data_IF_721758643274
#
_entry.id   IF_721758643274
#
_cell.length_a   1.000
_cell.length_b   1.000
_cell.length_c   1.000
_cell.angle_alpha   90.00
_cell.angle_beta   90.00
_cell.angle_gamma   90.00
#
_symmetry.space_group_name_H-M   'P 1'
#
loop_
_entity.id
_entity.type
_entity.pdbx_description
1 polymer ?
#
# COMPACT_ATOMS: atom_id res chain seq x y z
N UNK A 1 -14.30 -17.02 -6.69
CA UNK A 1 -14.34 -15.71 -5.93
C UNK A 1 -14.71 -14.58 -7.82
N UNK A 2 -15.57 -13.89 -7.17
CA UNK A 2 -15.09 -13.17 -8.96
C UNK A 2 -14.38 -12.02 -8.92
N UNK A 3 -13.51 -11.57 -9.89
CA UNK A 3 -12.56 -10.70 -10.04
C UNK A 3 -12.88 -9.18 -9.49
N UNK A 4 -14.21 -8.86 -10.01
CA UNK A 4 -14.55 -7.55 -9.79
C UNK A 4 -14.69 -7.66 -7.90
N UNK A 5 -14.67 -8.44 -7.15
CA UNK A 5 -14.76 -8.91 -5.78
C UNK A 5 -13.82 -8.45 -5.04
N UNK A 6 -12.61 -9.26 -5.80
CA UNK A 6 -10.95 -9.36 -5.71
C UNK A 6 -10.63 -7.81 -5.38
N UNK A 7 -10.59 -7.30 -6.47
CA UNK A 7 -10.27 -6.24 -7.12
C UNK A 7 -10.83 -4.60 -5.75
N UNK A 8 -11.96 -4.90 -5.57
CA UNK A 8 -13.28 -3.24 -4.99
C UNK A 8 -12.56 -4.24 -3.24
N UNK A 9 -12.36 -5.77 -3.01
CA UNK A 9 -11.89 -5.78 -1.70
C UNK A 9 -10.30 -4.89 -1.05
N UNK A 10 -9.22 -5.82 -2.34
CA UNK A 10 -8.11 -5.00 -2.22
C UNK A 10 -7.86 -3.63 -1.72
N UNK A 11 -8.61 -2.87 -2.89
CA UNK A 11 -8.52 -1.30 -2.75
C UNK A 11 -9.46 -1.01 -1.91
N UNK A 12 -10.00 -1.36 -0.89
CA UNK A 12 -10.69 -1.36 0.63
C UNK A 12 -9.72 -1.15 1.54
N UNK A 13 -8.90 -2.67 1.90
CA UNK A 13 -7.29 -2.66 2.16
C UNK A 13 -6.67 -1.99 2.31
N UNK A 14 -6.26 -1.53 0.66
CA UNK A 14 -5.13 -0.67 0.46
C UNK A 14 -5.05 0.64 1.33
N UNK A 15 -6.44 1.63 0.91
CA UNK A 15 -7.05 2.59 1.72
C UNK A 15 -7.14 2.28 3.13
N UNK A 16 -7.35 1.42 4.07
CA UNK A 16 -7.52 1.26 5.36
C UNK A 16 -5.72 1.09 5.63
N UNK A 17 -5.19 0.88 5.11
CA UNK A 17 -3.48 0.54 5.28
C UNK A 17 -3.11 2.05 5.19
N UNK A 18 -3.23 2.56 4.23
CA UNK A 18 -2.63 4.20 4.08
C UNK A 18 -3.48 5.22 5.21
N UNK A 19 -4.50 5.15 6.16
CA UNK A 19 -5.00 5.52 6.99
C UNK A 19 -4.12 5.24 8.49
N UNK A 20 -3.77 3.64 8.17
CA UNK A 20 -3.48 3.32 9.33
C UNK A 20 -1.56 4.30 9.54
N UNK A 21 -1.26 4.18 8.08
CA UNK A 21 -0.06 4.56 8.30
C UNK A 21 0.36 5.98 8.76
N UNK A 22 -0.78 6.89 7.92
CA UNK A 22 -1.32 8.26 8.53
C UNK A 22 -1.45 8.04 10.39
N UNK A 23 -2.01 7.35 10.63
CA UNK A 23 -2.09 7.14 12.24
C UNK A 23 -0.91 7.26 12.94
N UNK A 24 -0.25 6.12 12.64
CA UNK A 24 1.31 5.49 12.93
C UNK A 24 2.37 6.57 13.04
N UNK A 25 2.10 7.90 11.98
CA UNK A 25 3.02 9.07 11.65
C UNK A 25 2.69 9.95 12.67
N UNK A 26 1.38 9.82 13.13
CA UNK A 26 0.69 10.98 14.02
C UNK A 26 1.36 10.25 15.57
N UNK A 27 1.11 9.60 15.89
CA UNK A 27 1.28 9.08 17.24
C UNK A 27 2.82 8.96 17.44
N UNK A 28 3.86 8.71 16.52
CA UNK A 28 5.06 8.76 16.18
C UNK A 28 5.97 10.34 16.26
N UNK A 29 4.77 10.94 15.65
CA UNK A 29 5.45 12.70 16.03
C UNK A 29 4.87 12.81 17.27
N UNK A 30 3.79 12.13 18.11
CA UNK A 30 3.38 12.51 19.70
C UNK A 30 4.39 12.14 20.76
N UNK A 31 4.98 11.08 20.22
CA UNK A 31 6.31 10.81 21.50
C UNK A 31 7.44 11.31 21.23
N UNK A 32 7.88 11.52 22.19
CA UNK A 32 9.75 12.21 22.63
C UNK A 32 10.90 11.79 21.39
N UNK A 33 11.02 12.35 20.89
CA UNK A 33 12.34 11.51 20.27
C UNK A 33 13.34 10.66 20.42
N UNK A 34 13.27 10.51 21.97
CA UNK A 34 14.44 10.10 22.88
C UNK A 34 13.56 7.74 22.25
N UNK A 35 12.31 8.18 22.45
CA UNK A 35 11.68 6.69 21.84
C UNK A 35 11.94 6.32 20.42
N UNK A 36 12.49 7.02 19.77
CA UNK A 36 12.88 6.65 18.00
C UNK A 36 14.31 7.24 17.98
N UNK A 37 15.09 7.72 18.62
CA UNK A 37 16.56 8.31 18.58
C UNK A 37 17.43 6.77 18.87
N UNK A 38 18.79 6.62 17.54
CA UNK A 38 19.52 5.56 18.16
C UNK A 38 19.86 5.68 19.54
N UNK A 39 19.73 4.18 19.70
CA UNK A 39 20.71 4.31 21.46
C UNK A 39 22.23 4.16 21.45
N UNK A 40 22.80 5.41 22.33
CA UNK A 40 23.32 5.85 22.24
C UNK A 40 24.39 4.89 23.65
N UNK A 41 24.70 3.37 22.93
CA UNK A 41 25.03 2.22 24.14
C UNK A 41 26.87 2.20 24.27
N UNK A 42 27.01 3.46 23.81
CA UNK A 42 28.98 3.35 24.13
C UNK A 42 28.42 3.75 25.63
N UNK A 43 28.97 2.73 26.42
CA UNK A 43 29.25 3.19 28.00
C UNK A 43 28.46 2.75 29.25
N UNK A 44 27.22 1.77 27.79
CA UNK A 44 26.56 1.47 28.93
C UNK A 44 26.32 -0.14 29.52
N UNK A 45 25.92 -0.37 30.48
CA UNK A 45 26.23 -1.33 31.33
C UNK A 45 24.90 -2.19 30.46
N UNK A 46 25.13 -3.98 30.44
CA UNK A 46 23.90 -4.50 29.78
C UNK A 46 22.85 -4.56 30.28
N UNK A 47 22.42 -3.95 31.68
CA UNK A 47 21.43 -3.53 32.65
C UNK A 47 20.58 -2.16 31.87
N UNK A 48 21.55 -1.28 32.02
CA UNK A 48 21.28 -0.18 31.38
C UNK A 48 20.70 0.28 30.26
N UNK A 49 20.72 -0.80 29.30
CA UNK A 49 20.89 -1.04 27.64
C UNK A 49 18.86 -1.69 27.69
N UNK A 50 19.08 -2.57 28.99
CA UNK A 50 17.60 -3.28 28.95
C UNK A 50 16.26 -2.52 29.61
N UNK A 51 16.78 -1.62 30.57
CA UNK A 51 16.22 -0.44 31.18
C UNK A 51 15.49 0.48 30.10
N UNK A 52 16.48 1.03 29.25
CA UNK A 52 16.40 1.99 28.14
C UNK A 52 15.26 1.47 26.86
N UNK A 53 15.70 0.56 26.18
CA UNK A 53 14.69 -0.79 25.68
C UNK A 53 13.61 -0.62 26.35
N UNK A 54 13.59 -1.16 27.73
CA UNK A 54 12.05 -1.30 28.15
C UNK A 54 11.35 0.12 28.24
N UNK A 55 12.18 0.97 28.36
CA UNK A 55 11.27 2.42 28.61
C UNK A 55 11.00 2.59 27.29
N UNK A 56 11.48 2.59 26.06
CA UNK A 56 11.31 2.68 25.17
C UNK A 56 10.01 2.09 24.24
N UNK A 57 9.89 0.49 24.62
CA UNK A 57 8.81 -0.20 24.02
C UNK A 57 7.65 0.26 25.20
N UNK A 58 7.73 0.44 26.42
CA UNK A 58 6.52 0.97 27.48
C UNK A 58 5.87 2.25 26.86
N UNK A 59 6.75 3.18 26.20
CA UNK A 59 6.51 4.36 25.55
C UNK A 59 5.18 4.26 24.32
N UNK A 60 6.09 3.53 23.43
CA UNK A 60 5.29 2.91 22.29
C UNK A 60 4.02 2.45 22.42
N UNK A 61 3.90 1.57 23.04
CA UNK A 61 2.97 0.94 23.89
C UNK A 61 1.49 1.66 24.10
N UNK A 62 2.03 2.46 24.96
CA UNK A 62 1.24 3.30 25.81
C UNK A 62 0.93 4.32 25.04
N UNK A 63 1.28 4.74 23.88
CA UNK A 63 0.80 5.89 22.60
C UNK A 63 0.21 4.55 21.67
N UNK A 64 0.09 3.15 22.17
CA UNK A 64 -0.73 2.58 20.95
C UNK A 64 -0.11 2.23 19.94
N UNK A 65 1.65 2.78 19.46
CA UNK A 65 1.40 2.02 18.27
C UNK A 65 1.68 0.48 18.19
N UNK A 66 2.04 -0.25 18.86
CA UNK A 66 2.34 -1.95 18.83
C UNK A 66 0.82 -2.37 18.31
N UNK A 67 -0.19 -1.39 18.74
CA UNK A 67 -1.69 -1.94 18.03
C UNK A 67 -2.03 -1.94 16.79
N UNK A 68 -1.32 -0.53 16.23
CA UNK A 68 -1.40 0.02 14.75
C UNK A 68 -0.42 -0.93 13.91
N UNK A 69 0.94 -0.74 14.58
CA UNK A 69 1.75 -2.40 13.81
C UNK A 69 1.21 -3.33 13.59
N UNK A 70 0.37 -4.16 14.37
CA UNK A 70 -0.25 -5.27 14.74
C UNK A 70 -1.17 -5.28 13.67
N UNK A 71 -2.13 -3.99 13.58
CA UNK A 71 -3.18 -4.10 12.29
C UNK A 71 -2.77 -3.87 11.09
N UNK A 72 -1.43 -2.97 11.01
CA UNK A 72 -0.41 -3.02 9.64
C UNK A 72 -0.44 -4.41 9.23
N UNK A 73 0.50 -5.41 9.69
CA UNK A 73 0.99 -6.36 9.84
C UNK A 73 -0.18 -7.52 8.91
N UNK A 74 -1.18 -7.53 9.89
CA UNK A 74 -2.55 -7.89 9.54
C UNK A 74 -3.56 -7.62 8.01
N UNK A 75 -3.24 -6.50 7.84
CA UNK A 75 -3.97 -5.80 6.51
C UNK A 75 -2.79 -6.19 5.46
N UNK A 76 -1.32 -6.42 5.41
CA UNK A 76 -0.23 -6.66 4.55
C UNK A 76 -0.48 -7.92 4.27
N UNK A 77 -0.37 -9.01 5.45
CA UNK A 77 -1.30 -10.39 5.16
C UNK A 77 -2.35 -10.65 4.10
N UNK A 78 -3.18 -9.90 4.87
CA UNK A 78 -4.39 -10.25 3.58
C UNK A 78 -4.29 -9.16 2.15
N UNK A 79 -3.99 -8.56 2.01
CA UNK A 79 -3.42 -7.58 0.70
C UNK A 79 -2.82 -8.73 0.12
N UNK A 80 -1.51 -9.43 0.59
CA UNK A 80 -0.77 -10.28 -0.06
C UNK A 80 -1.80 -11.35 -0.70
N UNK A 81 -2.91 -12.31 0.45
CA UNK A 81 -3.52 -13.21 0.13
C UNK A 81 -4.40 -13.08 -1.07
N UNK A 82 -5.18 -12.00 -0.96
CA UNK A 82 -6.42 -11.32 -2.27
C UNK A 82 -5.39 -11.12 -3.47
N UNK A 83 -3.76 -10.50 -3.59
CA UNK A 83 -3.12 -10.60 -5.04
C UNK A 83 -3.08 -11.75 -5.16
N UNK A 84 -2.38 -12.74 -4.66
CA UNK A 84 -2.47 -14.11 -4.75
C UNK A 84 -3.75 -15.07 -5.40
N UNK A 85 -4.52 -14.55 -4.80
CA UNK A 85 -5.90 -15.10 -5.30
C UNK A 85 -6.34 -14.06 -6.73
N UNK A 86 -6.14 -13.17 -6.71
CA UNK A 86 -6.42 -12.84 -8.04
C UNK A 86 -5.56 -13.04 -9.29
N UNK A 87 -4.21 -13.20 -8.54
CA UNK A 87 -2.93 -13.67 -9.56
C UNK A 87 -3.54 -15.26 -10.44
N UNK A 88 -3.93 -16.01 -9.30
CA UNK A 88 -4.23 -17.03 -10.01
C UNK A 88 -6.05 -17.48 -10.16
N UNK A 89 -6.62 -16.33 -10.59
CA UNK A 89 -8.38 -16.15 -10.92
C UNK A 89 -7.83 -15.92 -12.47
N UNK A 90 -8.72 -16.59 -13.44
CA UNK A 90 -9.01 -16.48 -14.66
C UNK A 90 -10.38 -14.98 -14.81
N UNK A 91 -9.94 -14.27 -15.32
CA UNK A 91 -11.07 -13.40 -15.66
C UNK A 91 -11.77 -14.02 -16.92
N UNK A 92 -13.04 -14.04 -16.90
CA UNK A 92 -13.78 -14.76 -18.29
C UNK A 92 -14.66 -13.40 -18.55
N UNK A 93 -14.35 -12.08 -18.31
CA UNK A 93 -14.80 -11.34 -18.82
C UNK A 93 -13.97 -9.39 -18.65
N UNK A 94 -14.24 -8.96 -19.76
CA UNK A 94 -13.61 -7.64 -19.98
C UNK A 94 -14.21 -6.41 -18.53
N UNK A 95 -14.97 -6.44 -18.19
CA UNK A 95 -15.19 -6.08 -16.98
C UNK A 95 -14.45 -6.42 -15.66
N UNK A 96 -13.76 -7.94 -15.66
CA UNK A 96 -13.14 -7.76 -14.66
C UNK A 96 -11.58 -7.90 -15.24
N UNK A 97 -11.31 -7.52 -16.56
CA UNK A 97 -9.78 -7.47 -16.93
C UNK A 97 -10.03 -5.97 -16.73
N UNK A 98 -11.33 -5.30 -17.13
CA UNK A 98 -10.70 -3.20 -16.21
C UNK A 98 -10.39 -3.28 -15.43
N UNK A 99 -11.38 -3.96 -14.79
CA UNK A 99 -11.08 -3.49 -12.89
C UNK A 99 -9.36 -4.27 -12.20
N UNK A 100 -9.27 -5.45 -12.92
CA UNK A 100 -7.61 -5.57 -12.80
C UNK A 100 -6.09 -4.57 -13.27
N UNK A 101 -6.90 -3.74 -14.52
CA UNK A 101 -5.65 -2.73 -14.63
C UNK A 101 -6.27 -1.47 -13.90
N UNK A 102 -7.13 -0.97 -14.07
CA UNK A 102 -7.47 0.11 -12.75
C UNK A 102 -6.75 0.05 -11.55
N UNK A 103 -6.76 -1.36 -10.98
CA UNK A 103 -6.37 -1.79 -10.20
C UNK A 103 -4.32 -1.76 -9.96
N UNK A 104 -3.86 -1.83 -11.22
CA UNK A 104 -2.85 -2.02 -11.37
C UNK A 104 -2.03 -0.74 -11.79
N UNK A 105 -2.86 0.48 -12.36
CA UNK A 105 -2.65 1.42 -12.27
C UNK A 105 -2.59 2.13 -11.47
N UNK A 106 -3.43 2.14 -10.83
CA UNK A 106 -3.79 2.86 -8.76
C UNK A 106 -2.32 2.46 -8.26
N UNK A 107 -2.08 1.15 -8.31
CA UNK A 107 -0.78 0.56 -7.39
C UNK A 107 0.41 1.38 -7.71
N UNK A 108 0.62 1.11 -9.29
CA UNK A 108 2.03 1.37 -10.10
C UNK A 108 1.92 3.19 -9.63
N UNK A 109 1.08 4.08 -10.12
CA UNK A 109 0.94 5.29 -9.47
C UNK A 109 1.31 5.77 -8.66
N UNK A 110 0.94 4.99 -7.37
CA UNK A 110 1.15 5.48 -5.74
C UNK A 110 2.69 4.87 -5.93
N UNK A 111 3.05 4.01 -6.70
CA UNK A 111 4.90 3.54 -6.37
C UNK A 111 6.03 4.24 -6.97
N UNK A 112 5.87 4.84 -8.30
CA UNK A 112 6.34 5.41 -9.37
C UNK A 112 6.56 6.90 -8.95
N UNK A 113 7.30 7.46 -8.42
CA UNK A 113 7.51 8.88 -8.65
C UNK A 113 6.98 9.58 -9.51
N UNK A 114 6.30 10.68 -9.69
CA UNK A 114 5.38 11.32 -11.04
C UNK A 114 6.08 12.64 -11.50
N UNK A 115 7.31 12.85 -10.98
CA UNK A 115 7.52 13.97 -10.76
C UNK A 115 9.34 13.87 -11.61
N UNK A 116 9.49 13.92 -12.88
CA UNK A 116 10.33 14.11 -13.78
C UNK A 116 11.92 14.74 -13.48
N UNK A 117 11.83 16.04 -12.33
CA UNK A 117 12.44 16.33 -11.83
C UNK A 117 13.56 15.55 -10.70
N UNK A 118 12.85 14.38 -9.97
CA UNK A 118 12.59 13.89 -8.74
C UNK A 118 14.07 12.84 -9.33
N UNK A 119 15.62 12.74 -8.44
CA UNK A 119 16.47 12.22 -8.38
C UNK A 119 15.89 10.23 -8.61
N UNK A 120 14.99 10.31 -7.83
CA UNK A 120 14.16 8.83 -7.87
C UNK A 120 13.35 8.15 -9.28
N UNK A 121 13.72 9.58 -9.91
CA UNK A 121 12.33 8.93 -11.16
C UNK A 121 12.75 8.26 -12.05
N UNK A 122 11.85 6.88 -12.23
CA UNK A 122 11.98 5.74 -13.06
C UNK A 122 11.47 5.76 -14.34
N UNK A 123 12.03 6.34 -15.19
CA UNK A 123 11.68 6.20 -16.59
C UNK A 123 11.04 5.29 -17.34
N UNK A 124 11.41 4.55 -16.72
CA UNK A 124 10.59 2.85 -17.39
C UNK A 124 9.25 2.54 -16.39
N UNK A 125 9.37 1.97 -15.52
CA UNK A 125 7.84 2.61 -14.63
C UNK A 125 6.76 3.78 -14.92
N UNK A 126 7.51 4.82 -15.16
CA UNK A 126 6.76 6.14 -15.62
C UNK A 126 6.36 5.73 -17.06
N UNK A 127 6.63 4.54 -17.88
CA UNK A 127 6.28 4.43 -19.47
C UNK A 127 5.68 3.38 -19.05
N UNK A 128 5.76 2.50 -18.30
CA UNK A 128 4.82 0.84 -18.01
C UNK A 128 3.54 1.60 -17.32
N UNK A 129 3.34 3.05 -16.62
CA UNK A 129 2.36 2.87 -15.91
C UNK A 129 1.24 3.91 -17.11
N UNK A 130 2.39 4.68 -17.82
CA UNK A 130 1.35 5.21 -19.70
C UNK A 130 0.81 3.90 -20.06
N UNK A 131 1.61 3.23 -20.75
CA UNK A 131 1.11 2.00 -21.20
C UNK A 131 -0.49 1.39 -20.73
N UNK A 132 -0.04 0.86 -19.48
CA UNK A 132 -1.19 0.63 -18.50
C UNK A 132 -2.27 1.50 -18.64
N UNK A 133 -2.15 2.72 -18.77
CA UNK A 133 -3.37 3.77 -18.60
C UNK A 133 -4.02 4.23 -19.78
N UNK A 134 -3.16 4.05 -21.14
CA UNK A 134 -3.40 4.03 -22.48
C UNK A 134 -4.42 2.62 -22.91
N UNK A 135 -4.44 1.49 -22.36
CA UNK A 135 -4.37 0.23 -22.56
C UNK A 135 -6.34 0.76 -21.75
N UNK A 136 -6.38 0.84 -20.37
CA UNK A 136 -7.44 1.34 -20.10
C UNK A 136 -8.09 2.05 -20.72
N UNK A 137 -8.43 2.93 -21.24
CA UNK A 137 -8.65 3.93 -22.05
C UNK A 137 -9.39 3.58 -23.01
N UNK A 138 -8.27 2.49 -23.85
CA UNK A 138 -8.96 2.03 -25.31
C UNK A 138 -9.97 0.75 -24.55
N UNK A 139 -9.83 0.03 -23.89
CA UNK A 139 -10.60 -0.52 -23.24
C UNK A 139 -11.87 -0.18 -22.20
N UNK A 140 -12.07 1.14 -22.34
CA UNK A 140 -13.50 1.98 -22.02
C UNK A 140 -13.43 2.56 -23.29
N UNK A 141 -13.52 2.64 -24.29
CA UNK A 141 -13.64 3.02 -25.70
C UNK A 141 -14.32 1.63 -25.83
N UNK A 142 -14.35 0.71 -26.14
CA UNK A 142 -14.64 -0.67 -26.99
C UNK A 142 -16.22 -1.03 -26.55
N UNK A 143 -16.25 -0.50 -25.21
CA UNK A 143 -17.79 -0.98 -24.85
C UNK A 143 -18.49 0.02 -25.09
N UNK A 144 -18.31 0.86 -25.23
CA UNK A 144 -19.34 1.85 -25.81
C UNK A 144 -19.73 1.69 -27.54
N UNK A 145 -18.39 1.18 -28.03
CA UNK A 145 -19.13 1.09 -29.75
C UNK A 145 -20.09 -0.72 -29.86
N UNK A 146 -19.27 -1.22 -28.81
CA UNK A 146 -20.30 -2.64 -28.88
C UNK A 146 -21.93 -2.37 -28.57
N UNK A 147 -21.82 -1.49 -27.06
CA UNK A 147 -23.20 -0.69 -27.16
C UNK A 147 -23.79 -0.17 -28.77
N UNK A 148 -23.31 0.94 -29.13
CA UNK A 148 -23.67 1.50 -30.08
C UNK A 148 -24.24 0.41 -31.47
N UNK A 149 -23.43 -0.84 -30.97
CA UNK A 149 -23.83 -1.93 -32.60
C UNK A 149 -25.16 -2.46 -32.21
N UNK A 150 -25.68 -2.44 -30.91
CA UNK A 150 -26.36 -3.52 -30.20
C UNK A 150 -28.24 -2.92 -30.19
N UNK A 151 -27.72 -1.28 -30.09
CA UNK A 151 -28.83 -0.57 -29.93
C UNK A 151 -29.56 -0.05 -31.26
#
# INVERSE_FOLDING_TARGET
MSTLLLTRRLGELQRRREALLERQDRLRRSLPEWTFAPLRLVGMSADEIRAAVGDMHKAQDDAGLDAVEGELNRIDDQIEEMENALLTSRTGSIDGVRALLDLAIARLGRQAPSDPSDPFYDYGDARVLRLLEHAADELRGTGVEERRRVG
#
